data_IF_052011495872
#
_entry.id   IF_052011495872
#
_cell.length_a   1.000
_cell.length_b   1.000
_cell.length_c   1.000
_cell.angle_alpha   90.00
_cell.angle_beta   90.00
_cell.angle_gamma   90.00
#
_symmetry.space_group_name_H-M   'P 1'
#
loop_
_entity.id
_entity.type
_entity.pdbx_description
1 polymer ?
#
# COMPACT_ATOMS: atom_id res chain seq x y z
N UNK A 1 9.28 -5.75 15.03
CA UNK A 1 8.45 -6.44 14.05
C UNK A 1 8.49 -6.34 12.85
N UNK A 2 8.65 -7.12 12.17
CA UNK A 2 8.72 -6.99 10.53
C UNK A 2 7.65 -6.07 9.97
N UNK A 3 7.43 -5.82 8.94
CA UNK A 3 5.75 -4.89 8.55
C UNK A 3 5.24 -6.62 7.85
N UNK A 4 4.11 -6.69 7.56
CA UNK A 4 3.19 -7.87 7.13
C UNK A 4 2.32 -6.40 5.62
N UNK A 5 2.66 -7.59 4.51
CA UNK A 5 1.75 -7.07 3.43
C UNK A 5 0.51 -7.87 3.08
N UNK A 6 -0.37 -6.83 2.47
CA UNK A 6 -1.34 -7.20 2.56
C UNK A 6 -1.71 -7.19 0.86
N UNK A 7 -1.72 -8.35 -0.31
CA UNK A 7 -1.70 -8.28 -1.50
C UNK A 7 -3.40 -8.27 -1.68
N UNK A 8 -3.30 -7.52 -2.25
CA UNK A 8 -4.99 -7.45 -2.73
C UNK A 8 -5.08 -8.27 -4.37
N UNK A 9 -5.23 -9.21 -4.60
CA UNK A 9 -5.20 -9.69 -6.35
C UNK A 9 -6.35 -8.87 -6.91
N UNK A 10 -6.14 -8.55 -8.11
CA UNK A 10 -6.87 -7.54 -8.60
C UNK A 10 -7.67 -6.88 -8.50
N UNK A 11 -7.57 -6.06 -7.61
CA UNK A 11 -8.01 -4.71 -7.18
C UNK A 11 -7.87 -3.50 -8.22
N UNK A 12 -8.88 -2.77 -8.12
CA UNK A 12 -8.68 -1.72 -8.99
C UNK A 12 -8.40 -0.87 -8.51
N UNK A 13 -7.48 -0.03 -9.39
CA UNK A 13 -6.73 1.60 -9.31
C UNK A 13 -7.94 2.65 -10.25
N UNK A 14 -8.13 3.29 -9.30
CA UNK A 14 -9.36 4.49 -10.72
C UNK A 14 -7.71 5.53 -10.15
N UNK A 15 -7.54 6.07 -11.31
CA UNK A 15 -7.29 7.58 -11.94
C UNK A 15 -7.91 8.58 -11.93
N UNK A 16 -7.73 9.64 -11.50
CA UNK A 16 -7.75 10.76 -11.38
C UNK A 16 -7.55 11.18 -13.01
N UNK A 17 -8.26 11.83 -13.64
CA UNK A 17 -8.23 12.23 -15.52
C UNK A 17 -6.88 13.65 -15.13
N UNK A 18 -7.57 14.38 -14.29
CA UNK A 18 -7.00 15.54 -14.10
C UNK A 18 -6.08 16.00 -13.33
N UNK A 19 -6.19 15.71 -11.80
CA UNK A 19 -4.94 15.51 -10.94
C UNK A 19 -4.47 14.05 -10.66
N UNK A 20 -4.78 13.49 -11.55
CA UNK A 20 -4.09 11.86 -11.72
C UNK A 20 -3.50 11.40 -10.19
N UNK A 21 -4.29 11.50 -9.29
CA UNK A 21 -4.51 11.23 -7.83
C UNK A 21 -4.99 9.68 -8.47
N UNK A 22 -4.65 8.71 -7.65
CA UNK A 22 -5.09 7.27 -7.42
C UNK A 22 -5.79 7.03 -5.86
N UNK A 23 -6.72 5.75 -6.59
CA UNK A 23 -7.73 5.35 -5.31
C UNK A 23 -7.84 4.44 -5.70
N UNK A 24 -7.76 3.09 -4.95
CA UNK A 24 -8.30 2.39 -4.64
C UNK A 24 -8.96 1.26 -3.61
N UNK A 25 -10.43 1.59 -3.95
CA UNK A 25 -11.78 0.80 -3.01
C UNK A 25 -11.65 -0.36 -2.61
N UNK A 26 -11.06 -1.27 -3.15
CA UNK A 26 -10.67 -2.20 -2.56
C UNK A 26 -9.83 -2.65 -1.70
N UNK A 27 -8.37 -2.03 -2.13
CA UNK A 27 -7.55 -2.30 -1.15
C UNK A 27 -8.27 -1.22 0.56
N UNK A 28 -8.79 -0.46 0.24
CA UNK A 28 -9.34 0.43 1.04
C UNK A 28 -10.60 -0.68 2.62
N UNK A 29 -11.05 -1.28 1.65
CA UNK A 29 -11.99 -2.25 2.15
C UNK A 29 -11.10 -3.13 2.88
N UNK A 30 -10.01 -3.76 2.51
CA UNK A 30 -9.06 -4.81 2.76
C UNK A 30 -8.43 -4.63 4.26
N UNK A 31 -8.00 -3.40 4.44
CA UNK A 31 -7.34 -2.36 5.12
C UNK A 31 -8.34 -2.51 6.34
N UNK A 32 -9.66 -1.60 6.49
CA UNK A 32 -10.65 -1.82 7.43
C UNK A 32 -11.12 -3.17 7.90
N UNK A 33 -11.69 -3.54 6.86
CA UNK A 33 -11.64 -5.15 7.46
C UNK A 33 -10.52 -6.00 8.71
N UNK A 34 -9.46 -5.43 7.78
CA UNK A 34 -8.26 -5.99 8.56
C UNK A 34 -8.05 -5.48 10.31
N UNK A 35 -8.42 -4.45 9.93
CA UNK A 35 -8.42 -3.34 11.46
C UNK A 35 -9.54 -3.63 12.38
N UNK A 36 -10.88 -4.15 11.71
CA UNK A 36 -11.85 -4.51 12.49
C UNK A 36 -11.58 -5.71 13.30
N UNK A 37 -10.97 -7.08 12.37
CA UNK A 37 -10.94 -8.12 12.87
C UNK A 37 -9.82 -8.24 13.88
N UNK A 38 -8.74 -7.48 13.50
CA UNK A 38 -7.30 -7.43 14.67
C UNK A 38 -7.81 -6.97 15.76
N UNK A 39 -9.08 -5.77 15.78
CA UNK A 39 -9.30 -5.10 17.10
C UNK A 39 -10.37 -6.23 17.75
N UNK A 40 -11.00 -7.22 17.38
CA UNK A 40 -12.26 -8.44 17.80
C UNK A 40 -11.13 -9.73 18.45
N UNK A 41 -9.98 -9.49 18.01
CA UNK A 41 -9.62 -11.05 18.49
C UNK A 41 -8.41 -11.06 19.44
N UNK A 42 -7.89 -9.73 20.09
CA UNK A 42 -6.57 -9.82 21.26
C UNK A 42 -7.24 -9.23 22.70
N UNK A 43 -6.76 -10.05 23.53
CA UNK A 43 -6.92 -9.46 24.82
C UNK A 43 -5.90 -8.07 25.28
N UNK A 44 -5.45 -7.79 24.48
CA UNK A 44 -4.43 -6.96 24.51
C UNK A 44 -4.82 -5.55 23.55
N UNK A 45 -5.33 -5.01 23.89
CA UNK A 45 -6.36 -4.44 22.79
C UNK A 45 -5.71 -2.49 22.27
N UNK A 46 -4.85 -2.94 21.01
CA UNK A 46 -4.43 -1.41 20.56
C UNK A 46 -5.71 -0.44 20.53
N UNK A 47 -5.91 0.50 21.09
CA UNK A 47 -7.02 1.47 20.59
C UNK A 47 -7.06 2.15 19.77
N UNK A 48 -8.11 1.99 18.98
CA UNK A 48 -8.42 2.25 17.44
C UNK A 48 -7.49 3.71 17.48
N UNK A 49 -7.61 4.60 18.19
CA UNK A 49 -6.88 6.18 18.30
C UNK A 49 -4.67 6.04 18.21
N UNK A 50 -4.42 4.67 18.38
CA UNK A 50 -2.83 4.67 18.53
C UNK A 50 -2.79 4.04 16.64
N UNK A 51 -3.88 3.98 15.86
CA UNK A 51 -3.86 3.55 14.64
C UNK A 51 -3.90 4.83 13.83
N UNK A 52 -2.82 4.86 12.61
CA UNK A 52 -3.63 5.64 11.42
C UNK A 52 -3.02 5.26 10.16
N UNK A 53 -4.26 5.75 9.63
CA UNK A 53 -3.87 5.49 8.33
C UNK A 53 -3.56 6.24 7.53
N UNK A 54 -2.20 5.50 6.78
CA UNK A 54 -1.49 6.80 5.51
C UNK A 54 -1.83 5.92 4.31
N UNK A 55 -2.21 7.09 3.45
CA UNK A 55 -1.72 6.70 1.69
C UNK A 55 -1.17 7.72 1.10
N UNK A 56 -0.60 7.63 -0.34
CA UNK A 56 0.14 8.05 -0.99
C UNK A 56 -0.77 9.72 -1.51
N UNK A 57 -2.11 9.03 -1.98
CA UNK A 57 -2.66 10.22 -2.64
C UNK A 57 -4.18 10.36 -1.93
N UNK A 58 -4.43 11.93 -2.14
CA UNK A 58 -5.57 12.43 -1.70
C UNK A 58 -6.59 11.52 -2.06
N UNK A 59 -6.97 11.42 -3.08
CA UNK A 59 -8.06 10.72 -3.78
C UNK A 59 -8.45 9.26 -3.04
N UNK A 60 -7.51 8.85 -2.69
CA UNK A 60 -7.92 7.66 -1.66
C UNK A 60 -8.04 8.02 -0.17
N UNK A 61 -7.78 8.93 0.25
CA UNK A 61 -8.48 9.67 1.38
C UNK A 61 -9.72 10.11 1.90
N UNK A 62 -10.18 10.37 0.37
CA UNK A 62 -11.71 10.68 0.26
C UNK A 62 -12.72 8.94 0.08
N UNK A 63 -11.63 8.35 -0.56
CA UNK A 63 -12.09 7.17 -0.90
C UNK A 63 -12.05 6.25 1.31
N UNK A 64 -11.16 6.04 1.67
CA UNK A 64 -10.95 6.16 2.66
C UNK A 64 -12.18 6.77 3.91
N UNK A 65 -12.47 7.77 4.20
CA UNK A 65 -13.48 8.97 4.62
C UNK A 65 -15.08 8.43 3.73
N UNK A 66 -15.24 8.20 3.03
CA UNK A 66 -16.36 7.99 2.16
C UNK A 66 -16.73 6.22 2.66
N UNK A 67 -15.99 5.34 2.77
CA UNK A 67 -16.06 3.97 3.31
C UNK A 67 -16.20 3.53 5.05
N UNK A 68 -15.57 4.82 5.87
CA UNK A 68 -15.57 4.74 6.84
C UNK A 68 -16.40 4.52 7.66
N UNK A 69 -17.17 5.68 6.71
CA UNK A 69 -18.42 6.57 7.25
C UNK A 69 -19.52 5.10 7.21
N UNK A 70 -19.71 4.35 6.51
CA UNK A 70 -20.67 2.74 6.92
C UNK A 70 -20.51 2.73 8.59
N UNK A 71 -21.85 2.01 8.34
CA UNK A 71 -22.67 1.19 9.81
C UNK A 71 -21.42 0.48 10.12
N UNK A 72 -20.90 -0.37 9.22
CA UNK A 72 -20.14 -1.97 9.41
C UNK A 72 -18.63 -1.20 10.53
N UNK A 73 -17.89 -0.25 10.42
CA UNK A 73 -16.91 0.62 10.78
C UNK A 73 -17.03 1.49 12.00
N UNK A 74 -18.31 1.31 12.55
CA UNK A 74 -18.77 2.30 13.81
C UNK A 74 -17.78 1.67 15.41
N UNK A 75 -17.39 0.48 15.03
CA UNK A 75 -15.90 0.20 15.73
C UNK A 75 -14.46 0.62 15.40
N UNK A 76 -14.52 1.11 14.79
CA UNK A 76 -12.98 1.67 14.58
C UNK A 76 -13.21 3.23 14.07
N UNK A 77 -14.39 4.09 14.54
CA UNK A 77 -14.81 5.47 14.37
C UNK A 77 -13.62 6.25 14.88
N UNK A 78 -13.34 6.20 16.05
CA UNK A 78 -12.37 6.95 16.67
C UNK A 78 -10.49 6.68 16.10
N UNK A 79 -10.65 6.16 15.40
CA UNK A 79 -9.28 5.98 14.35
C UNK A 79 -9.30 7.73 13.85
N UNK A 80 -8.42 7.98 13.73
CA UNK A 80 -7.87 9.28 13.16
C UNK A 80 -8.58 9.23 11.67
N UNK A 81 -8.52 10.55 11.13
CA UNK A 81 -8.48 10.90 9.49
C UNK A 81 -7.79 10.17 8.80
N UNK A 82 -7.29 9.83 7.85
CA UNK A 82 -6.73 9.34 6.97
C UNK A 82 -5.71 10.00 6.32
N UNK A 83 -4.16 10.00 6.17
CA UNK A 83 -4.00 11.39 5.85
C UNK A 83 -2.70 11.03 4.30
N UNK A 84 -2.41 12.14 3.97
CA UNK A 84 -1.08 11.78 2.98
C UNK A 84 -0.25 11.64 3.18
N UNK A 85 0.80 10.88 2.87
CA UNK A 85 2.12 11.33 3.32
C UNK A 85 2.81 12.75 3.59
N UNK A 86 2.76 13.70 2.93
CA UNK A 86 2.77 14.95 3.34
C UNK A 86 1.80 15.15 4.48
N UNK A 87 0.94 15.04 5.01
CA UNK A 87 0.12 15.30 5.57
C UNK A 87 0.84 14.95 7.06
N UNK A 88 1.26 13.62 7.24
CA UNK A 88 1.52 12.41 7.88
C UNK A 88 3.14 13.06 8.48
N UNK A 89 4.00 13.88 7.80
CA UNK A 89 5.15 14.16 7.60
C UNK A 89 5.35 14.57 9.48
N UNK A 90 6.39 14.14 10.14
CA UNK A 90 6.45 14.48 11.64
C UNK A 90 5.64 14.01 12.65
N UNK A 91 4.69 12.84 12.24
CA UNK A 91 3.75 12.19 13.11
C UNK A 91 4.05 10.98 13.29
N UNK A 92 3.92 9.88 14.55
CA UNK A 92 4.04 8.95 14.26
C UNK A 92 3.11 8.29 15.17
N UNK A 93 2.41 6.60 15.20
CA UNK A 93 1.61 6.15 15.58
C UNK A 93 2.25 4.65 15.92
N UNK A 94 1.33 4.09 16.74
CA UNK A 94 1.71 2.62 17.70
C UNK A 94 1.57 1.52 16.10
N UNK A 95 0.57 1.60 15.30
CA UNK A 95 0.13 0.59 14.65
C UNK A 95 -0.15 1.87 13.04
N UNK A 96 0.64 1.65 12.21
CA UNK A 96 0.18 2.33 10.91
C UNK A 96 -0.16 1.14 9.64
N UNK A 97 -1.11 1.57 9.32
CA UNK A 97 -1.83 0.84 8.01
C UNK A 97 -1.61 1.45 6.67
N UNK A 98 -1.15 1.01 5.79
CA UNK A 98 -0.10 2.20 4.63
C UNK A 98 -0.77 1.44 3.28
N UNK A 99 -1.68 2.00 3.12
CA UNK A 99 -2.44 2.04 1.53
C UNK A 99 -1.91 2.13 0.30
N UNK A 100 -1.49 1.46 -0.42
CA UNK A 100 -0.81 1.63 -1.38
C UNK A 100 -1.62 2.56 -2.87
N UNK A 101 -2.89 2.21 -2.92
CA UNK A 101 -3.60 2.36 -3.92
C UNK A 101 -3.00 2.68 -5.41
N UNK A 102 -1.93 1.86 -5.51
CA UNK A 102 -1.60 1.15 -6.95
C UNK A 102 -2.06 -0.30 -7.07
N UNK A 103 -1.56 -0.48 -8.22
CA UNK A 103 -1.58 -2.12 -8.85
C UNK A 103 -0.82 -1.80 -9.57
N UNK A 104 -0.10 -3.45 -10.53
CA UNK A 104 0.70 -3.48 -11.59
C UNK A 104 0.46 -3.28 -12.64
N UNK A 105 -1.25 -2.79 -13.14
CA UNK A 105 -1.39 -1.70 -14.39
C UNK A 105 -1.50 -0.38 -14.16
N UNK A 106 -1.84 -0.14 -13.09
CA UNK A 106 -1.61 1.42 -12.54
C UNK A 106 0.05 1.67 -12.20
N UNK A 107 0.95 1.33 -11.87
CA UNK A 107 2.19 1.20 -11.31
C UNK A 107 2.45 2.01 -10.38
N UNK A 108 3.56 2.19 -10.04
CA UNK A 108 4.19 2.84 -8.42
C UNK A 108 3.59 4.33 -7.93
N UNK A 109 4.11 4.99 -9.26
CA UNK A 109 3.33 6.11 -9.16
C UNK A 109 4.28 6.70 -7.90
N UNK A 110 3.88 7.75 -6.85
CA UNK A 110 4.38 8.06 -5.63
C UNK A 110 5.17 7.36 -5.01
N UNK A 111 5.39 6.24 -5.05
CA UNK A 111 6.20 5.33 -4.34
C UNK A 111 7.53 4.98 -5.24
N UNK A 112 7.64 5.39 -6.07
CA UNK A 112 9.03 5.87 -6.95
C UNK A 112 10.44 6.34 -5.86
N UNK A 113 9.13 7.53 -5.19
CA UNK A 113 10.24 8.69 -4.87
C UNK A 113 11.02 7.86 -3.43
N UNK A 114 12.01 7.48 -3.10
CA UNK A 114 12.74 6.88 -2.02
C UNK A 114 12.22 7.69 -0.72
N UNK A 115 12.16 9.01 -0.73
CA UNK A 115 11.81 10.11 0.98
C UNK A 115 10.36 9.94 0.83
N UNK A 116 9.65 9.83 -0.21
CA UNK A 116 7.97 9.54 0.15
C UNK A 116 7.91 7.82 0.53
N UNK A 117 8.53 7.07 0.08
CA UNK A 117 8.65 5.37 0.80
C UNK A 117 9.16 5.51 2.18
N UNK A 118 10.03 5.94 2.39
CA UNK A 118 10.71 5.87 3.96
C UNK A 118 10.07 6.94 4.59
N UNK A 119 8.67 8.09 4.47
CA UNK A 119 7.99 8.15 5.16
C UNK A 119 6.76 7.55 5.09
N UNK A 120 6.67 6.52 4.01
CA UNK A 120 5.26 5.59 4.70
C UNK A 120 6.08 4.63 5.21
N UNK A 121 7.00 4.06 5.30
CA UNK A 121 7.71 2.46 6.06
C UNK A 121 8.07 3.02 7.40
N UNK A 122 8.31 4.24 7.82
CA UNK A 122 9.17 4.56 9.67
C UNK A 122 8.37 4.92 10.28
N UNK A 123 6.60 5.16 9.80
CA UNK A 123 6.08 6.32 10.69
C UNK A 123 5.39 5.25 11.88
N UNK A 124 5.85 4.49 12.47
CA UNK A 124 4.96 3.08 12.94
C UNK A 124 5.74 2.73 14.05
N UNK A 125 5.38 2.91 15.43
CA UNK A 125 6.75 2.48 17.20
C UNK A 125 6.52 0.90 16.80
N UNK A 126 5.09 0.10 16.58
CA UNK A 126 4.82 -1.65 16.99
C UNK A 126 4.58 -2.24 16.06
N UNK A 127 3.86 -1.53 15.02
CA UNK A 127 3.48 -2.82 13.70
C UNK A 127 3.47 -1.37 12.62
N UNK A 128 2.97 -2.08 11.77
CA UNK A 128 2.83 -1.91 9.91
C UNK A 128 2.40 -2.65 9.25
N UNK A 129 1.87 -2.33 8.57
CA UNK A 129 0.91 -2.86 7.86
C UNK A 129 0.67 -2.76 6.82
N UNK A 130 0.99 -2.81 5.22
CA UNK A 130 1.10 -2.36 4.11
C UNK A 130 0.03 -3.27 3.25
N UNK A 131 -0.90 -2.59 2.86
CA UNK A 131 -1.98 -3.01 1.61
C UNK A 131 -2.17 -2.28 0.13
N UNK A 132 -1.89 -3.69 -0.40
CA UNK A 132 -1.59 -2.93 -1.65
C UNK A 132 -1.76 -4.23 -2.94
N UNK A 133 -0.87 -4.14 -4.16
CA UNK A 133 -0.88 -4.91 -5.24
C UNK A 133 0.76 -5.31 -5.23
N UNK A 134 1.73 -6.44 -4.65
CA UNK A 134 2.83 -6.35 -4.46
C UNK A 134 3.77 -7.18 -5.76
N UNK A 135 2.84 -7.01 -6.89
CA UNK A 135 3.56 -7.06 -8.26
C UNK A 135 4.17 -5.69 -8.94
N UNK A 136 3.23 -4.75 -8.22
CA UNK A 136 3.26 -3.23 -8.49
C UNK A 136 5.14 -3.53 -9.03
N UNK A 137 5.89 -3.91 -8.90
CA UNK A 137 7.72 -3.78 -9.32
C UNK A 137 7.95 -4.71 -10.74
N UNK A 138 6.31 -5.08 -10.77
CA UNK A 138 6.77 -6.68 -11.58
C UNK A 138 7.08 -7.73 -10.75
N UNK A 139 7.24 -9.38 -11.37
CA UNK A 139 7.22 -10.51 -10.51
C UNK A 139 8.63 -10.64 -9.59
N UNK A 140 7.74 -10.76 -9.06
CA UNK A 140 9.38 -11.34 -7.70
C UNK A 140 10.30 -12.43 -7.68
N UNK A 141 11.61 -12.53 -7.36
CA UNK A 141 12.30 -13.68 -7.50
C UNK A 141 11.91 -14.66 -6.53
N UNK A 142 11.75 -15.76 -7.44
CA UNK A 142 11.24 -17.19 -7.27
C UNK A 142 9.91 -17.43 -7.46
N UNK A 143 9.06 -16.40 -7.97
CA UNK A 143 8.06 -16.99 -8.75
C UNK A 143 8.20 -17.19 -10.56
N UNK A 144 9.40 -17.18 -10.83
CA UNK A 144 9.64 -17.13 -12.09
C UNK A 144 10.14 -19.35 -12.60
N UNK A 145 9.11 -20.15 -12.60
CA UNK A 145 9.94 -21.28 -13.10
C UNK A 145 11.18 -21.10 -14.22
N UNK A 146 12.08 -22.35 -13.75
CA UNK A 146 13.36 -22.84 -14.59
C UNK A 146 13.50 -22.40 -15.62
N UNK A 147 12.48 -21.66 -16.54
CA UNK A 147 12.86 -22.18 -17.97
C UNK A 147 12.82 -20.87 -19.11
N UNK A 148 13.13 -19.36 -18.34
CA UNK A 148 13.70 -18.30 -19.20
C UNK A 148 15.22 -17.71 -19.05
N UNK A 149 16.27 -18.06 -18.82
CA UNK A 149 17.67 -17.68 -18.34
C UNK A 149 17.08 -15.61 -19.72
N UNK A 150 18.28 -15.42 -18.66
CA UNK A 150 18.58 -13.88 -19.27
C UNK A 150 17.57 -13.35 -20.31
N UNK A 151 17.21 -11.82 -19.75
CA UNK A 151 17.76 -10.57 -19.82
C UNK A 151 18.13 -9.87 -18.83
N UNK A 152 19.44 -9.30 -19.03
CA UNK A 152 20.50 -8.33 -17.44
C UNK A 152 19.95 -6.86 -18.14
N UNK A 153 18.57 -6.51 -18.83
CA UNK A 153 18.38 -5.31 -18.85
C UNK A 153 17.54 -4.64 -18.08
N UNK A 154 18.15 -4.00 -17.00
CA UNK A 154 17.48 -2.94 -15.98
C UNK A 154 16.35 -3.55 -14.93
N UNK A 155 16.58 -4.15 -14.56
CA UNK A 155 15.74 -4.64 -13.14
C UNK A 155 14.97 -3.99 -12.45
N UNK A 156 15.14 -2.45 -12.59
CA UNK A 156 14.74 -1.71 -11.77
C UNK A 156 13.50 -0.74 -12.53
N UNK A 157 13.38 -0.79 -13.81
CA UNK A 157 12.45 -0.10 -14.76
C UNK A 157 11.55 -0.70 -15.48
N UNK A 158 10.35 -0.17 -14.94
CA UNK A 158 8.93 -0.41 -14.63
C UNK A 158 8.29 0.30 -16.18
N UNK A 159 7.51 -0.62 -16.68
CA UNK A 159 6.52 -0.29 -18.15
C UNK A 159 5.09 0.69 -17.17
N UNK A 160 4.93 2.09 -17.19
CA UNK A 160 3.98 2.76 -16.41
C UNK A 160 2.98 2.94 -17.94
N UNK A 161 1.94 2.50 -17.71
CA UNK A 161 0.44 3.31 -19.07
C UNK A 161 -0.26 4.23 -18.26
N UNK A 162 0.06 5.24 -19.15
CA UNK A 162 -0.89 6.89 -18.58
C UNK A 162 -1.80 6.58 -19.00
N UNK A 163 -3.27 7.18 -18.08
CA UNK A 163 -3.99 7.17 -18.52
C UNK A 163 -4.36 7.92 -19.76
N UNK A 164 -4.06 8.19 -21.24
CA UNK A 164 -4.36 8.26 -22.18
C UNK A 164 -3.50 7.19 -22.92
N UNK A 165 -3.13 6.22 -22.29
CA UNK A 165 -2.02 5.34 -23.32
C UNK A 165 -0.95 5.16 -23.41
N UNK A 166 -0.01 6.44 -22.78
CA UNK A 166 1.07 7.24 -23.20
C UNK A 166 1.98 5.74 -21.90
N UNK A 167 3.18 5.70 -22.60
CA UNK A 167 3.94 4.57 -22.30
C UNK A 167 4.95 4.97 -21.46
N UNK A 168 5.38 4.73 -20.46
CA UNK A 168 6.75 5.87 -19.13
C UNK A 168 7.14 4.99 -18.44
N UNK A 169 8.67 4.57 -18.65
CA UNK A 169 9.80 3.54 -17.98
C UNK A 169 10.11 4.15 -16.80
N UNK A 170 9.63 3.84 -15.63
CA UNK A 170 9.80 4.51 -14.19
C UNK A 170 11.03 3.27 -13.29
N UNK A 171 11.69 4.27 -12.35
CA UNK A 171 12.41 3.22 -11.66
C UNK A 171 12.04 3.07 -10.49
N UNK A 172 12.10 2.19 -9.73
CA UNK A 172 11.51 1.76 -8.54
C UNK A 172 12.16 0.81 -7.69
N UNK A 173 13.21 0.63 -7.45
CA UNK A 173 14.63 0.13 -7.29
C UNK A 173 14.17 -0.39 -5.46
N UNK A 174 14.14 0.91 -4.82
CA UNK A 174 14.04 0.53 -3.27
C UNK A 174 12.71 -0.13 -3.07
N UNK A 175 11.41 0.24 -4.12
CA UNK A 175 10.26 -0.34 -3.21
C UNK A 175 9.86 -2.19 -3.80
N UNK A 176 11.00 -2.29 -4.93
CA UNK A 176 10.92 -3.66 -5.31
C UNK A 176 11.82 -4.32 -4.31
N UNK A 177 13.00 -4.10 -3.66
CA UNK A 177 13.89 -4.38 -2.53
C UNK A 177 13.13 -4.90 -1.52
N UNK A 178 12.45 -3.85 -1.21
CA UNK A 178 11.28 -3.95 -0.03
C UNK A 178 10.12 -5.32 -0.36
N UNK A 179 9.41 -5.08 -1.59
CA UNK A 179 8.72 -6.14 -1.92
C UNK A 179 9.01 -7.20 -1.81
N UNK A 180 10.66 -7.56 -1.94
CA UNK A 180 11.30 -8.71 -2.46
C UNK A 180 11.55 -9.48 -1.03
N UNK A 181 12.17 -8.62 0.04
CA UNK A 181 12.36 -8.43 1.33
C UNK A 181 11.25 -9.09 2.01
N UNK A 182 9.92 -8.64 1.80
CA UNK A 182 8.54 -9.09 2.48
C UNK A 182 8.12 -10.51 1.98
N UNK A 183 8.28 -10.73 0.67
CA UNK A 183 8.20 -11.70 0.08
C UNK A 183 9.20 -12.95 0.33
N UNK A 184 10.63 -13.00 0.57
CA UNK A 184 11.56 -14.04 1.36
C UNK A 184 11.46 -14.18 2.82
N UNK A 185 10.28 -13.03 3.16
CA UNK A 185 10.58 -13.59 4.70
C UNK A 185 8.64 -14.26 4.82
N UNK A 186 8.14 -14.35 4.18
CA UNK A 186 6.83 -14.82 4.21
C UNK A 186 6.25 -14.05 4.93
N UNK A 187 6.21 -13.10 4.77
CA UNK A 187 5.12 -11.74 5.16
C UNK A 187 4.20 -11.38 4.33
N UNK A 188 4.13 -12.19 3.67
CA UNK A 188 3.03 -11.16 2.26
C UNK A 188 1.59 -12.33 2.19
N UNK A 189 0.04 -11.73 2.64
CA UNK A 189 -0.79 -12.67 2.57
C UNK A 189 -1.65 -12.46 1.40
N UNK A 190 -2.13 -13.16 0.65
CA UNK A 190 -2.52 -12.92 -0.90
C UNK A 190 -4.32 -12.60 -0.18
N UNK A 191 -5.38 -11.46 -0.87
CA UNK A 191 -6.82 -11.78 -0.38
C UNK A 191 -7.32 -11.24 -2.10
#
# INVERSE_FOLDING_TARGET
LLPIFIHCENSYCHIDPITKSKSNRDQVIVALEFILDSGSSTAGRVHPSQIAIITPYTANVDVIKSVRRGPKYAAIASIKPAKTIYSFQGQESEIVVAIMATTKQAGPGMTTDEHHLNVMLSRHRSGLVIVGDIHVTGMLDGERNKGRRHDHVGRDRFKVIGANGEVSWVNATVLRSVHQALWESNRVITV
#
